data_IF_003578677395
#
_entry.id   IF_003578677395
#
_cell.length_a   1.000
_cell.length_b   1.000
_cell.length_c   1.000
_cell.angle_alpha   90.00
_cell.angle_beta   90.00
_cell.angle_gamma   90.00
#
_symmetry.space_group_name_H-M   'P 1'
#
loop_
_entity.id
_entity.type
_entity.pdbx_description
1 polymer ?
#
# COMPACT_ATOMS: atom_id res chain seq x y z
N UNK A 1 -30.76 -20.53 14.49
CA UNK A 1 -30.43 -19.41 14.26
C UNK A 1 -30.32 -19.29 13.14
N UNK A 2 -30.83 -18.60 11.88
CA UNK A 2 -30.63 -18.58 10.44
C UNK A 2 -29.03 -17.64 9.81
N UNK A 3 -28.22 -18.34 8.74
CA UNK A 3 -26.75 -18.17 8.88
C UNK A 3 -27.16 -16.18 8.80
N UNK A 4 -28.16 -15.65 7.69
CA UNK A 4 -28.23 -14.44 7.32
C UNK A 4 -28.76 -13.60 8.45
N UNK A 5 -29.26 -13.96 9.47
CA UNK A 5 -29.64 -13.07 10.43
C UNK A 5 -28.80 -12.08 10.67
N UNK A 6 -27.04 -12.39 10.88
CA UNK A 6 -26.52 -11.35 11.49
C UNK A 6 -26.59 -10.14 10.04
N UNK A 7 -26.88 -10.39 8.68
CA UNK A 7 -26.37 -9.44 7.43
C UNK A 7 -27.90 -8.98 7.83
N UNK A 8 -29.37 -9.47 8.33
CA UNK A 8 -30.42 -8.65 8.49
C UNK A 8 -30.65 -7.81 9.12
N UNK A 9 -29.72 -7.78 10.75
CA UNK A 9 -29.88 -7.03 11.78
C UNK A 9 -28.36 -6.18 11.06
N UNK A 10 -27.46 -5.82 10.47
CA UNK A 10 -26.80 -5.11 10.53
C UNK A 10 -27.43 -3.97 9.18
N UNK A 11 -27.14 -2.84 10.81
CA UNK A 11 -28.02 -1.40 9.94
C UNK A 11 -27.19 -0.34 10.16
N UNK A 12 -26.17 -0.77 11.09
CA UNK A 12 -25.00 0.83 11.15
C UNK A 12 -24.84 1.73 9.87
N UNK A 13 -24.41 0.75 9.56
CA UNK A 13 -24.18 1.57 7.43
C UNK A 13 -25.26 2.41 6.66
N UNK A 14 -26.07 1.50 6.56
CA UNK A 14 -27.69 2.37 6.32
C UNK A 14 -28.16 3.70 6.87
N UNK A 15 -28.08 3.64 8.50
CA UNK A 15 -28.07 4.87 9.71
C UNK A 15 -27.27 5.79 8.75
N UNK A 16 -26.03 5.47 8.91
CA UNK A 16 -25.13 6.47 8.63
C UNK A 16 -24.76 7.20 6.79
N UNK A 17 -25.78 6.19 6.06
CA UNK A 17 -25.70 6.67 4.81
C UNK A 17 -27.23 7.64 4.90
N UNK A 18 -28.66 7.16 6.04
CA UNK A 18 -29.47 8.16 5.89
C UNK A 18 -28.93 10.18 6.45
N UNK A 19 -27.96 9.82 7.74
CA UNK A 19 -27.75 10.63 8.35
C UNK A 19 -26.56 11.53 7.46
N UNK A 20 -26.29 11.14 6.11
CA UNK A 20 -24.77 11.51 5.61
C UNK A 20 -23.54 11.79 5.81
N UNK A 21 -23.79 11.18 6.47
CA UNK A 21 -21.89 10.89 7.38
C UNK A 21 -21.47 9.62 6.80
N UNK A 22 -21.89 8.93 5.64
CA UNK A 22 -21.16 7.10 5.27
C UNK A 22 -20.06 7.64 4.09
N UNK A 23 -18.62 7.89 4.48
CA UNK A 23 -17.29 8.27 4.07
C UNK A 23 -16.89 7.02 2.99
N UNK A 24 -17.37 6.03 3.07
CA UNK A 24 -17.16 5.18 1.97
C UNK A 24 -18.13 4.65 1.06
N UNK A 25 -17.64 3.92 -0.29
CA UNK A 25 -18.02 3.59 -1.43
C UNK A 25 -18.58 4.91 -1.79
N UNK A 26 -17.96 6.02 -1.85
CA UNK A 26 -18.19 7.53 -2.59
C UNK A 26 -17.97 6.96 -4.51
N UNK A 27 -19.14 6.84 -4.87
CA UNK A 27 -19.19 7.24 -6.58
C UNK A 27 -18.53 8.57 -7.49
N UNK A 28 -17.13 8.16 -7.61
CA UNK A 28 -16.90 9.72 -8.05
C UNK A 28 -17.39 9.40 -9.85
N UNK A 29 -17.36 10.74 -10.45
CA UNK A 29 -18.07 10.36 -12.05
C UNK A 29 -16.69 11.12 -12.76
N UNK A 30 -15.90 11.70 -11.91
CA UNK A 30 -14.72 11.87 -12.60
C UNK A 30 -13.18 11.80 -12.20
N UNK A 31 -11.69 11.51 -12.28
CA UNK A 31 -11.21 11.69 -11.45
C UNK A 31 -9.64 11.83 -12.73
N UNK A 32 -9.15 13.11 -12.30
CA UNK A 32 -8.18 13.98 -13.01
C UNK A 32 -7.22 14.10 -11.74
N UNK A 33 -6.41 12.38 -11.79
CA UNK A 33 -5.30 12.83 -10.93
C UNK A 33 -5.35 13.71 -10.06
N UNK A 34 -5.18 14.94 -9.20
CA UNK A 34 -5.00 15.32 -8.07
C UNK A 34 -6.70 16.64 -7.98
N UNK A 35 -7.44 16.18 -9.03
CA UNK A 35 -8.91 16.62 -8.90
C UNK A 35 -9.91 15.79 -8.57
N UNK A 36 -11.14 15.74 -8.21
CA UNK A 36 -12.01 14.47 -8.74
C UNK A 36 -13.38 14.94 -8.50
N UNK A 37 -14.45 14.26 -9.20
CA UNK A 37 -15.82 14.87 -8.72
C UNK A 37 -16.92 14.12 -8.46
N UNK A 38 -17.39 15.05 -7.53
CA UNK A 38 -18.68 13.80 -6.72
C UNK A 38 -19.74 14.92 -7.11
N UNK A 39 -20.81 14.13 -7.74
CA UNK A 39 -21.72 14.72 -7.81
C UNK A 39 -22.37 16.20 -8.59
N UNK A 40 -21.17 16.71 -9.12
CA UNK A 40 -20.80 18.06 -9.91
C UNK A 40 -20.27 18.77 -9.14
N UNK A 41 -19.47 18.70 -7.89
CA UNK A 41 -18.98 19.00 -6.49
C UNK A 41 -17.40 18.45 -6.39
N UNK A 42 -16.39 19.50 -7.03
CA UNK A 42 -14.76 19.06 -7.33
C UNK A 42 -14.18 19.44 -6.22
N UNK A 43 -12.89 18.31 -5.78
CA UNK A 43 -12.45 18.03 -4.60
C UNK A 43 -11.26 17.72 -5.06
N UNK A 44 -10.33 18.17 -4.43
CA UNK A 44 -9.17 18.25 -3.99
C UNK A 44 -8.19 17.15 -3.54
N UNK A 45 -7.97 16.13 -4.24
CA UNK A 45 -7.92 14.39 -3.82
C UNK A 45 -6.75 14.61 -2.83
N UNK A 46 -7.15 14.04 -1.41
CA UNK A 46 -6.15 13.84 -0.61
C UNK A 46 -6.03 12.63 0.22
N UNK A 47 -6.70 11.59 -0.73
CA UNK A 47 -6.67 10.28 -0.14
C UNK A 47 -6.68 9.93 -0.97
N UNK A 48 -5.58 9.39 -2.02
CA UNK A 48 -5.20 8.65 -3.04
C UNK A 48 -3.84 8.11 -3.00
N UNK A 49 -3.81 6.69 -3.29
CA UNK A 49 -2.56 6.08 -3.37
C UNK A 49 -1.63 6.30 -4.71
N UNK A 50 -1.72 7.41 -5.23
CA UNK A 50 -1.47 7.52 -6.68
C UNK A 50 -0.34 8.57 -6.48
N UNK A 51 0.68 8.05 -5.91
CA UNK A 51 1.62 9.13 -5.18
C UNK A 51 2.50 9.66 -6.21
N UNK A 52 3.04 9.24 -7.48
CA UNK A 52 3.65 9.70 -8.84
C UNK A 52 2.79 10.14 -9.74
N UNK A 53 1.21 10.20 -9.46
CA UNK A 53 0.51 10.88 -10.64
C UNK A 53 0.13 10.23 -11.96
N UNK A 54 0.87 9.49 -11.88
CA UNK A 54 0.97 8.52 -13.09
C UNK A 54 -0.41 8.11 -13.90
N UNK A 55 -1.35 8.08 -13.22
CA UNK A 55 -2.49 7.41 -13.88
C UNK A 55 -3.52 8.50 -14.64
N UNK A 56 -2.83 8.91 -15.04
CA UNK A 56 -3.17 10.47 -16.15
C UNK A 56 -2.22 10.96 -17.20
N UNK A 57 -0.66 10.35 -16.77
CA UNK A 57 0.20 10.56 -17.48
C UNK A 57 0.21 9.62 -19.00
N UNK A 58 0.69 10.83 -20.00
CA UNK A 58 0.17 9.98 -21.31
C UNK A 58 0.73 9.10 -21.67
N UNK A 59 2.35 8.69 -21.37
CA UNK A 59 2.89 7.75 -21.71
C UNK A 59 2.50 5.87 -20.84
N UNK A 60 2.02 6.25 -19.78
CA UNK A 60 0.87 5.43 -19.28
C UNK A 60 -0.29 4.91 -19.78
N UNK A 61 -1.27 5.69 -20.46
CA UNK A 61 -2.35 5.58 -20.84
C UNK A 61 -1.83 5.46 -22.00
N UNK A 62 -1.46 5.53 -23.16
CA UNK A 62 -0.99 5.39 -24.72
C UNK A 62 -0.49 3.70 -24.37
N UNK A 63 0.51 3.52 -23.82
CA UNK A 63 0.72 1.86 -23.24
C UNK A 63 -0.28 1.13 -23.34
N UNK A 64 -1.21 1.71 -22.16
CA UNK A 64 -2.61 0.51 -22.01
C UNK A 64 -3.37 0.82 -23.11
N UNK A 65 -3.64 1.39 -24.06
CA UNK A 65 -4.59 1.40 -25.43
C UNK A 65 -4.01 0.65 -26.23
N UNK A 66 -2.39 0.72 -26.44
CA UNK A 66 -2.13 0.16 -27.35
C UNK A 66 -1.84 -1.73 -26.93
N UNK A 67 -2.02 -1.84 -26.06
CA UNK A 67 -2.03 -3.14 -25.61
C UNK A 67 -3.21 -3.72 -25.21
N UNK A 68 -4.06 -3.14 -25.46
CA UNK A 68 -5.43 -3.23 -25.77
C UNK A 68 -5.61 -3.74 -27.40
N UNK A 69 -5.59 -2.86 -28.00
CA UNK A 69 -5.25 -2.90 -29.80
C UNK A 69 -4.32 -4.22 -29.65
N UNK A 70 -3.24 -4.22 -29.65
CA UNK A 70 -2.39 -5.57 -30.02
C UNK A 70 -2.70 -7.08 -28.91
N UNK A 71 -3.62 -7.01 -28.07
CA UNK A 71 -3.41 -7.92 -27.31
C UNK A 71 -5.20 -8.53 -26.94
N UNK A 72 -5.96 -7.23 -27.10
CA UNK A 72 -7.22 -7.60 -26.79
C UNK A 72 -7.48 -7.21 -25.08
N UNK A 73 -8.78 -7.27 -24.34
CA UNK A 73 -9.21 -7.35 -22.96
C UNK A 73 -8.58 -7.68 -22.28
N UNK A 74 -8.19 -9.27 -22.07
CA UNK A 74 -7.90 -9.90 -21.08
C UNK A 74 -7.26 -11.58 -21.90
N UNK A 75 -6.12 -12.02 -21.06
CA UNK A 75 -5.83 -13.15 -21.30
C UNK A 75 -6.57 -14.45 -21.27
N UNK A 76 -7.67 -14.31 -20.65
CA UNK A 76 -8.94 -15.67 -20.50
C UNK A 76 -8.50 -16.41 -19.71
N UNK A 77 -7.52 -16.17 -18.94
CA UNK A 77 -6.41 -17.46 -18.25
C UNK A 77 -5.68 -17.76 -17.38
N UNK A 78 -5.16 -18.08 -16.08
CA UNK A 78 -4.37 -18.11 -15.41
C UNK A 78 -2.53 -18.01 -15.64
N UNK A 79 -1.78 -17.53 -15.32
CA UNK A 79 -0.39 -17.07 -16.26
C UNK A 79 0.00 -18.51 -15.92
N UNK A 80 -0.51 -19.91 -15.08
CA UNK A 80 0.00 -21.06 -15.30
C UNK A 80 -0.01 -21.79 -16.62
N UNK A 81 -1.13 -21.45 -17.36
CA UNK A 81 -1.99 -22.11 -18.83
C UNK A 81 -1.84 -21.10 -19.86
N UNK A 82 -2.68 -20.54 -19.99
CA UNK A 82 -2.03 -19.63 -21.44
C UNK A 82 -2.54 -18.09 -20.98
N UNK A 83 -2.23 -17.58 -20.35
CA UNK A 83 -2.57 -16.29 -19.55
C UNK A 83 -1.10 -15.94 -19.31
N UNK A 84 -0.31 -16.36 -20.12
CA UNK A 84 1.26 -15.85 -19.92
C UNK A 84 1.34 -15.16 -21.30
N UNK A 85 1.78 -13.74 -21.03
CA UNK A 85 2.40 -12.85 -22.08
C UNK A 85 3.97 -12.55 -22.35
N UNK A 86 4.50 -12.49 -23.35
CA UNK A 86 6.00 -11.88 -23.51
C UNK A 86 6.13 -10.39 -22.81
N UNK A 87 4.48 -9.00 -22.47
CA UNK A 87 4.59 -8.24 -21.43
C UNK A 87 4.87 -8.71 -19.72
N UNK A 88 4.15 -9.76 -19.46
CA UNK A 88 4.61 -10.40 -18.15
C UNK A 88 5.71 -10.39 -17.62
N UNK A 89 6.53 -11.53 -19.00
CA UNK A 89 8.22 -11.63 -18.63
C UNK A 89 9.30 -10.71 -18.60
N UNK A 90 9.00 -9.66 -19.86
CA UNK A 90 8.92 -8.43 -19.90
C UNK A 90 9.21 -7.22 -18.51
N UNK A 91 7.76 -7.27 -17.85
CA UNK A 91 8.01 -6.41 -16.70
C UNK A 91 8.45 -7.47 -15.70
N UNK A 92 8.60 -8.56 -15.48
CA UNK A 92 9.48 -9.22 -14.30
C UNK A 92 10.63 -9.26 -14.55
N UNK A 93 11.25 -9.13 -15.55
CA UNK A 93 12.56 -8.42 -15.94
C UNK A 93 13.17 -7.93 -15.47
N UNK A 94 12.41 -6.67 -15.48
CA UNK A 94 12.71 -5.00 -15.87
C UNK A 94 12.33 -4.75 -14.16
N UNK A 95 11.43 -5.78 -13.34
CA UNK A 95 10.88 -5.11 -12.25
C UNK A 95 12.69 -5.96 -10.84
N UNK A 96 12.91 -7.02 -11.48
CA UNK A 96 14.00 -7.79 -10.81
C UNK A 96 14.66 -6.65 -10.96
N UNK A 97 15.30 -6.34 -12.14
CA UNK A 97 16.29 -4.88 -11.97
C UNK A 97 16.25 -4.11 -11.32
N UNK A 98 15.24 -3.45 -11.42
CA UNK A 98 14.79 -2.08 -10.72
C UNK A 98 14.66 -2.13 -9.27
N UNK A 99 14.37 -3.88 -8.17
CA UNK A 99 14.46 -3.84 -7.25
C UNK A 99 15.94 -4.38 -6.50
N UNK A 100 16.79 -4.58 -7.69
CA UNK A 100 18.06 -5.39 -7.33
C UNK A 100 17.91 -6.64 -7.10
N UNK A 101 17.62 -7.27 -7.33
CA UNK A 101 16.71 -8.79 -7.07
C UNK A 101 17.27 -9.98 -8.49
N UNK A 102 17.26 -11.40 -8.10
CA UNK A 102 17.59 -12.20 -9.35
C UNK A 102 16.60 -12.36 -10.12
N UNK A 103 15.39 -12.59 -9.83
CA UNK A 103 13.97 -12.70 -10.62
C UNK A 103 12.66 -11.94 -9.53
N UNK A 104 12.06 -11.33 -10.63
CA UNK A 104 10.67 -11.42 -10.31
C UNK A 104 9.24 -12.35 -10.70
N UNK A 105 7.98 -11.62 -10.15
CA UNK A 105 6.87 -12.75 -10.40
C UNK A 105 5.61 -11.73 -10.23
N UNK A 106 5.44 -11.95 -11.55
CA UNK A 106 3.80 -10.92 -11.76
C UNK A 106 2.69 -11.66 -11.51
N UNK A 107 1.76 -11.02 -10.33
CA UNK A 107 0.03 -11.21 -9.42
C UNK A 107 -0.88 -10.51 -10.23
N UNK A 108 -2.28 -10.93 -10.34
CA UNK A 108 -2.91 -10.28 -10.78
C UNK A 108 -3.30 -8.98 -9.68
N UNK A 109 -3.05 -8.80 -8.48
CA UNK A 109 -2.99 -8.08 -7.24
C UNK A 109 -1.99 -8.00 -6.58
N UNK A 110 -1.89 -6.92 -5.79
CA UNK A 110 -1.09 -6.87 -4.45
C UNK A 110 -1.45 -7.85 -3.31
N UNK A 111 -2.65 -8.17 -2.94
CA UNK A 111 -2.98 -9.03 -2.14
C UNK A 111 -3.33 -10.12 -3.00
N UNK A 112 -3.08 -10.61 -3.49
CA UNK A 112 -2.96 -12.54 -4.39
C UNK A 112 -1.43 -12.24 -4.70
N UNK A 113 -0.89 -11.41 -4.42
CA UNK A 113 1.07 -11.71 -4.09
C UNK A 113 1.07 -11.71 -2.91
N UNK A 114 0.49 -11.66 -1.71
CA UNK A 114 0.98 -11.85 -0.36
C UNK A 114 0.52 -13.33 -0.10
N UNK A 115 -1.08 -13.31 -0.67
CA UNK A 115 -1.68 -14.78 -0.36
C UNK A 115 -1.01 -15.89 -0.80
N UNK A 116 -0.25 -15.55 -2.27
CA UNK A 116 0.39 -17.16 -3.31
C UNK A 116 2.03 -16.89 -2.72
N UNK A 117 2.83 -15.98 -2.07
CA UNK A 117 3.59 -15.85 -1.41
C UNK A 117 3.73 -16.44 -0.26
N UNK A 118 3.23 -15.83 0.40
CA UNK A 118 3.21 -16.28 1.90
C UNK A 118 2.91 -17.75 1.86
N UNK A 119 1.46 -18.27 1.92
CA UNK A 119 1.07 -19.78 1.99
C UNK A 119 1.62 -20.68 1.04
N UNK A 120 2.69 -20.56 -0.13
CA UNK A 120 3.60 -20.73 -0.48
C UNK A 120 4.79 -21.80 0.00
N UNK A 121 5.35 -20.60 0.74
CA UNK A 121 6.27 -20.63 1.69
C UNK A 121 6.36 -21.35 2.96
N UNK A 122 5.50 -21.18 3.70
CA UNK A 122 5.10 -21.16 5.15
C UNK A 122 4.65 -23.01 4.79
N UNK A 123 5.35 -23.82 5.48
CA UNK A 123 4.50 -25.34 6.10
C UNK A 123 4.41 -24.92 7.43
N UNK A 124 4.45 -26.56 7.72
CA UNK A 124 3.26 -27.10 8.84
C UNK A 124 4.70 -26.51 10.22
N UNK A 125 6.07 -26.68 9.88
CA UNK A 125 6.95 -26.28 11.06
C UNK A 125 7.80 -25.31 11.09
N UNK A 126 7.39 -24.41 10.41
CA UNK A 126 7.46 -22.87 9.74
C UNK A 126 7.21 -22.41 10.75
N UNK A 127 7.66 -20.43 11.42
CA UNK A 127 6.56 -19.67 11.97
C UNK A 127 7.21 -18.79 10.93
N UNK A 128 5.85 -17.72 10.65
CA UNK A 128 5.32 -16.40 10.25
C UNK A 128 5.61 -15.18 11.05
N UNK A 129 6.51 -14.42 11.67
CA UNK A 129 6.40 -13.38 12.17
C UNK A 129 5.92 -12.26 11.91
N UNK A 130 5.17 -11.67 12.18
CA UNK A 130 4.19 -10.37 11.79
C UNK A 130 4.43 -9.07 12.39
N UNK A 131 4.90 -8.04 12.19
CA UNK A 131 3.87 -6.76 13.05
C UNK A 131 2.72 -6.58 13.27
N UNK A 132 1.88 -6.57 14.35
CA UNK A 132 0.94 -5.99 14.62
C UNK A 132 0.28 -5.07 13.82
N UNK A 133 0.54 -4.33 12.79
CA UNK A 133 -0.15 -3.01 12.73
C UNK A 133 0.51 -3.48 10.67
N UNK A 134 1.11 -5.13 10.29
CA UNK A 134 1.03 -5.37 8.98
C UNK A 134 -0.51 -5.17 8.28
N UNK A 135 -0.21 -5.00 7.02
CA UNK A 135 -1.58 -5.36 5.54
C UNK A 135 -2.56 -6.56 6.07
N UNK A 136 -3.50 -6.09 6.00
CA UNK A 136 -4.40 -7.51 6.28
C UNK A 136 -4.41 -8.86 5.20
N UNK A 137 -3.66 -8.31 3.54
CA UNK A 137 -3.30 -9.44 2.91
C UNK A 137 -1.76 -9.91 3.45
N UNK A 138 -0.93 -9.59 3.84
CA UNK A 138 -0.50 -9.89 4.73
C UNK A 138 -0.43 -11.48 5.74
N UNK A 139 -1.60 -10.77 6.54
CA UNK A 139 -2.06 -11.77 7.63
C UNK A 139 -2.88 -12.68 7.11
N UNK A 140 -3.66 -12.65 6.27
CA UNK A 140 -4.23 -13.34 5.16
C UNK A 140 -3.58 -14.27 4.68
N UNK A 141 -2.41 -14.00 3.74
CA UNK A 141 -1.50 -14.86 3.69
C UNK A 141 -1.05 -16.14 4.28
N UNK A 142 -0.48 -15.33 5.61
CA UNK A 142 -0.50 -16.51 6.67
C UNK A 142 -1.04 -17.07 6.87
N UNK A 143 -2.44 -17.01 7.21
CA UNK A 143 -3.49 -17.78 7.57
C UNK A 143 -3.90 -18.71 6.45
N UNK A 144 -3.46 -18.66 5.44
CA UNK A 144 -3.34 -19.85 4.25
C UNK A 144 -2.50 -20.89 4.45
N UNK A 145 -1.50 -19.94 5.08
CA UNK A 145 0.28 -21.04 5.06
C UNK A 145 -0.63 -21.91 6.47
N UNK A 146 0.30 -23.19 6.23
CA UNK A 146 0.44 -24.27 7.77
C UNK A 146 1.17 -24.21 8.83
N UNK A 147 1.92 -22.73 8.45
CA UNK A 147 2.78 -22.88 9.75
C UNK A 147 2.18 -21.71 10.97
N UNK A 148 2.82 -21.88 12.25
CA UNK A 148 2.45 -20.42 13.34
C UNK A 148 2.54 -19.32 13.09
N UNK A 149 1.69 -18.56 13.40
CA UNK A 149 1.71 -17.43 13.31
C UNK A 149 1.91 -15.93 14.41
N UNK A 150 3.29 -15.89 14.54
CA UNK A 150 3.84 -14.81 15.90
C UNK A 150 3.40 -13.51 15.24
N UNK A 151 3.43 -12.56 16.67
CA UNK A 151 3.48 -11.51 16.40
C UNK A 151 3.82 -10.56 16.97
N UNK A 152 4.67 -9.48 17.00
CA UNK A 152 5.24 -8.32 17.95
C UNK A 152 4.80 -7.06 17.58
N UNK A 153 4.99 -6.81 18.87
CA UNK A 153 4.17 -4.91 18.93
C UNK A 153 4.70 -4.15 17.58
N UNK A 154 4.25 -2.81 16.78
CA UNK A 154 4.29 -1.97 15.86
C UNK A 154 5.98 -1.80 16.48
N UNK A 155 6.55 -1.85 15.22
CA UNK A 155 8.08 -1.37 15.75
C UNK A 155 9.05 -1.51 17.08
N UNK A 156 8.42 -2.74 17.74
CA UNK A 156 8.84 -2.72 18.91
C UNK A 156 10.11 -3.89 18.74
N UNK A 157 11.35 -3.48 18.47
CA UNK A 157 12.23 -4.69 17.63
C UNK A 157 12.34 -5.25 19.49
N UNK A 158 12.45 -4.94 20.50
CA UNK A 158 12.39 -5.92 21.51
C UNK A 158 11.64 -6.62 22.25
N UNK A 159 10.52 -6.16 21.44
CA UNK A 159 9.51 -7.44 21.44
C UNK A 159 9.58 -8.75 20.55
N UNK A 160 10.25 -8.08 19.00
CA UNK A 160 10.25 -8.55 18.02
C UNK A 160 11.45 -9.94 18.49
N UNK A 161 12.50 -9.40 19.19
CA UNK A 161 13.69 -10.40 19.28
C UNK A 161 13.06 -11.55 21.19
N UNK A 162 11.97 -11.24 21.48
CA UNK A 162 11.32 -11.93 22.24
C UNK A 162 10.72 -13.27 21.75
N UNK A 163 10.36 -12.65 20.94
CA UNK A 163 9.30 -13.78 19.93
C UNK A 163 10.34 -14.53 19.41
N UNK A 164 11.48 -14.38 18.25
CA UNK A 164 12.23 -15.09 17.52
C UNK A 164 12.63 -16.13 19.26
N UNK A 165 13.20 -15.50 20.08
CA UNK A 165 13.95 -16.29 21.16
C UNK A 165 13.15 -17.36 21.62
N UNK A 166 11.81 -17.54 21.60
CA UNK A 166 10.68 -18.33 21.95
C UNK A 166 10.93 -19.58 20.71
N UNK A 167 10.86 -18.89 19.40
CA UNK A 167 11.07 -19.93 18.34
C UNK A 167 11.76 -21.27 18.56
N UNK A 168 11.93 -22.39 18.24
CA UNK A 168 13.11 -23.53 17.82
C UNK A 168 14.02 -23.07 16.85
N UNK A 169 14.76 -23.46 17.44
CA UNK A 169 16.27 -22.82 16.43
C UNK A 169 15.91 -24.20 14.88
N UNK A 170 14.86 -25.15 14.95
CA UNK A 170 15.00 -26.08 14.20
C UNK A 170 13.47 -25.25 13.00
N UNK A 171 12.88 -24.67 13.48
CA UNK A 171 11.66 -23.87 12.67
C UNK A 171 12.28 -23.19 11.40
N UNK A 172 11.68 -23.18 10.38
CA UNK A 172 11.82 -22.02 9.42
C UNK A 172 11.02 -20.70 9.65
N UNK A 173 11.64 -19.84 9.29
CA UNK A 173 11.09 -18.49 9.90
C UNK A 173 10.84 -17.53 9.29
N UNK A 174 10.29 -16.51 8.92
CA UNK A 174 10.14 -15.64 7.73
C UNK A 174 9.42 -14.49 9.16
N UNK A 175 10.04 -13.59 9.22
CA UNK A 175 9.57 -12.19 9.08
C UNK A 175 8.98 -11.65 8.18
N UNK A 176 8.04 -11.11 8.38
CA UNK A 176 7.18 -9.94 6.94
C UNK A 176 6.62 -8.95 7.86
N UNK A 177 7.07 -7.48 7.03
CA UNK A 177 6.72 -6.27 7.73
C UNK A 177 6.50 -5.43 6.56
N UNK A 178 5.65 -4.28 6.80
CA UNK A 178 5.01 -3.50 5.83
C UNK A 178 6.73 -2.35 5.69
N UNK A 179 7.17 -2.08 4.48
CA UNK A 179 8.41 -1.21 4.41
C UNK A 179 7.83 0.55 4.84
N UNK A 180 6.66 0.79 4.46
CA UNK A 180 5.88 1.63 4.63
C UNK A 180 4.75 1.61 5.34
N UNK A 181 4.63 1.73 6.66
CA UNK A 181 2.73 1.62 7.00
C UNK A 181 1.83 2.45 6.90
N UNK A 182 0.56 2.26 5.97
CA UNK A 182 0.08 2.82 5.03
C UNK A 182 -1.33 3.60 5.99
N UNK A 183 -1.14 3.34 7.68
CA UNK A 183 -2.03 4.31 7.91
C UNK A 183 -1.60 5.60 8.59
N UNK A 184 -0.21 5.46 9.33
CA UNK A 184 0.57 5.94 10.02
C UNK A 184 2.14 6.86 9.14
N UNK A 185 2.13 6.01 8.19
CA UNK A 185 3.16 6.75 7.30
C UNK A 185 4.53 6.48 7.78
N UNK A 186 4.76 5.86 8.74
CA UNK A 186 6.36 5.53 9.99
C UNK A 186 6.82 4.63 8.78
N UNK A 187 7.53 4.07 8.79
CA UNK A 187 9.08 3.04 8.26
C UNK A 187 8.97 2.21 9.13
N UNK A 188 9.58 1.16 8.49
CA UNK A 188 9.76 -0.05 9.25
C UNK A 188 11.69 -0.09 9.93
N UNK A 189 11.98 -0.27 10.91
CA UNK A 189 13.24 -0.21 11.49
C UNK A 189 14.35 -1.40 10.82
N UNK A 190 13.86 -1.58 9.99
CA UNK A 190 14.98 -2.22 8.84
C UNK A 190 16.56 -2.64 9.18
N UNK A 191 16.87 -1.40 9.91
CA UNK A 191 18.21 -1.26 10.19
C UNK A 191 18.59 -2.27 11.37
N UNK A 192 17.38 -2.35 12.05
CA UNK A 192 17.55 -3.37 13.25
C UNK A 192 16.82 -4.60 13.32
N UNK A 193 15.61 -4.67 12.00
CA UNK A 193 15.22 -6.39 12.37
C UNK A 193 16.06 -6.67 10.95
N UNK A 194 17.01 -6.62 10.18
CA UNK A 194 17.39 -7.29 9.40
C UNK A 194 18.78 -8.13 9.81
N UNK A 195 19.54 -7.08 10.87
CA UNK A 195 20.77 -8.01 11.69
C UNK A 195 20.20 -8.88 12.43
N UNK A 196 18.78 -8.44 13.14
CA UNK A 196 18.52 -9.13 14.04
C UNK A 196 18.05 -10.92 13.58
N UNK A 197 17.01 -10.53 12.13
CA UNK A 197 16.48 -11.79 11.66
C UNK A 197 17.79 -12.94 11.17
N UNK A 198 19.12 -12.04 10.78
CA UNK A 198 20.34 -13.17 10.68
C UNK A 198 20.87 -13.75 11.41
N UNK A 199 20.93 -13.09 12.85
CA UNK A 199 21.24 -13.63 14.07
C UNK A 199 20.25 -15.12 14.62
N UNK A 200 19.35 -14.80 14.26
CA UNK A 200 18.08 -16.21 14.69
C UNK A 200 17.66 -16.99 13.08
N UNK A 201 18.67 -16.94 12.36
CA UNK A 201 18.35 -17.86 11.41
C UNK A 201 16.41 -17.21 10.67
N UNK A 202 16.72 -16.43 10.73
CA UNK A 202 15.05 -15.90 9.86
C UNK A 202 15.21 -15.41 8.55
N UNK A 203 13.92 -15.28 7.48
CA UNK A 203 14.48 -14.65 6.48
C UNK A 203 13.51 -13.74 6.50
N UNK A 204 13.44 -12.75 5.89
CA UNK A 204 12.96 -11.33 5.98
C UNK A 204 12.19 -10.86 4.23
N UNK A 205 11.23 -10.23 4.47
CA UNK A 205 9.93 -9.96 3.58
C UNK A 205 9.80 -8.80 3.73
N UNK A 206 9.77 -8.17 2.81
CA UNK A 206 8.95 -6.30 2.75
C UNK A 206 8.07 -6.68 1.97
N UNK A 207 7.02 -6.29 2.65
CA UNK A 207 5.89 -5.51 2.14
C UNK A 207 6.13 -3.44 1.35
N UNK A 208 6.40 -3.48 0.52
CA UNK A 208 6.80 -2.34 0.11
C UNK A 208 5.58 -2.12 -0.78
N UNK A 209 4.87 -2.19 -0.97
CA UNK A 209 3.79 -1.77 -1.75
C UNK A 209 3.33 0.19 -1.51
N UNK A 210 3.93 0.86 -0.67
CA UNK A 210 3.16 2.13 -0.33
C UNK A 210 5.29 2.98 -0.62
N UNK A 211 6.36 1.94 -0.03
CA UNK A 211 7.58 2.43 -0.12
C UNK A 211 8.07 2.38 -1.89
N UNK A 212 7.39 1.76 -2.66
CA UNK A 212 7.67 1.35 -3.98
C UNK A 212 7.89 2.66 -5.06
N UNK A 213 8.78 3.41 -5.26
CA UNK A 213 8.16 5.10 -6.18
C UNK A 213 7.89 6.04 -5.71
N UNK A 214 8.58 5.77 -3.92
CA UNK A 214 8.45 6.79 -3.02
C UNK A 214 9.86 6.78 -2.25
N UNK A 215 10.49 5.78 -1.41
CA UNK A 215 11.37 5.79 -0.69
C UNK A 215 12.62 5.31 -1.16
N UNK A 216 13.62 5.77 -1.20
CA UNK A 216 15.28 4.97 -1.57
C UNK A 216 15.34 5.70 -2.92
N UNK A 217 15.10 6.85 -3.28
CA UNK A 217 15.06 7.27 -4.94
C UNK A 217 13.95 6.37 -5.45
N UNK A 218 12.89 5.77 -5.28
CA UNK A 218 12.15 4.93 -5.80
C UNK A 218 12.28 3.90 -5.58
N UNK A 219 13.76 2.73 -5.25
CA UNK A 219 13.91 1.69 -5.25
C UNK A 219 13.35 0.80 -3.87
N UNK A 220 12.80 1.48 -3.44
CA UNK A 220 11.72 0.96 -2.29
C UNK A 220 12.44 0.93 -0.65
N UNK A 221 12.09 0.40 0.52
CA UNK A 221 12.42 1.13 2.01
C UNK A 221 13.75 -0.01 1.95
N UNK A 222 14.32 -1.04 1.74
CA UNK A 222 15.05 -1.59 1.53
C UNK A 222 16.14 -0.76 1.32
N UNK A 223 16.17 -0.31 -0.19
CA UNK A 223 17.06 0.71 -0.83
C UNK A 223 17.59 1.57 0.47
N UNK A 224 16.33 2.41 0.78
CA UNK A 224 16.40 3.73 1.56
C UNK A 224 17.79 3.31 2.61
N UNK A 225 17.50 1.81 3.26
CA UNK A 225 18.60 1.62 3.92
C UNK A 225 20.23 1.05 4.01
N UNK A 226 20.30 0.77 2.52
CA UNK A 226 21.26 0.12 1.86
C UNK A 226 20.69 -1.32 1.79
N UNK A 227 19.45 -1.65 1.75
CA UNK A 227 19.51 -3.05 2.60
C UNK A 227 18.98 -4.37 1.57
N UNK A 228 19.51 -3.59 0.39
CA UNK A 228 18.49 -4.25 -0.84
C UNK A 228 19.04 -5.63 -1.01
N UNK A 229 20.60 -6.18 -0.72
CA UNK A 229 21.12 -7.31 -0.59
C UNK A 229 20.77 -8.00 0.31
N UNK A 230 20.27 -7.85 1.71
CA UNK A 230 20.34 -8.40 3.12
C UNK A 230 18.38 -8.58 3.42
N UNK A 231 17.76 -7.99 2.88
CA UNK A 231 16.23 -8.45 2.23
C UNK A 231 16.56 -9.57 1.49
N UNK A 232 15.45 -10.32 1.89
CA UNK A 232 15.35 -12.05 1.11
C UNK A 232 13.77 -11.82 0.10
N UNK A 233 13.20 -11.16 0.69
CA UNK A 233 11.75 -10.86 -0.61
C UNK A 233 11.43 -9.83 -0.17
N UNK A 234 11.06 -8.75 -1.56
CA UNK A 234 10.38 -7.78 -2.04
C UNK A 234 9.54 -7.97 -2.52
N UNK A 235 8.19 -7.24 -1.91
CA UNK A 235 6.85 -7.19 -2.63
C UNK A 235 6.23 -5.85 -2.67
N UNK A 236 5.67 -5.42 -3.57
CA UNK A 236 5.21 -4.22 -3.97
C UNK A 236 3.82 -4.46 -5.11
N UNK A 237 3.03 -3.83 -4.98
CA UNK A 237 1.62 -3.76 -5.52
C UNK A 237 1.55 -2.47 -6.99
N UNK A 238 1.34 -2.90 -7.72
CA UNK A 238 0.47 -1.71 -8.76
C UNK A 238 -0.34 -0.74 -8.65
N UNK A 239 -1.03 -1.02 -7.89
CA UNK A 239 -2.07 -0.10 -7.72
C UNK A 239 -2.03 0.92 -7.27
N UNK A 240 -0.69 1.88 -6.81
CA UNK A 240 -0.25 3.10 -5.96
C UNK A 240 0.98 3.55 -6.84
N UNK A 241 2.25 3.61 -6.89
CA UNK A 241 2.87 4.96 -7.56
C UNK A 241 3.12 3.93 -9.15
N UNK A 242 2.81 2.62 -9.41
CA UNK A 242 2.59 2.31 -10.51
C UNK A 242 1.64 2.47 -11.86
N UNK A 243 0.21 3.18 -10.64
CA UNK A 243 -1.20 3.80 -11.59
C UNK A 243 -1.91 2.66 -12.04
N UNK A 244 -1.49 1.12 -11.76
CA UNK A 244 -1.94 -0.37 -12.90
C UNK A 244 -2.55 -0.96 -11.60
N UNK A 245 -2.91 -1.89 -12.17
CA UNK A 245 -3.51 -3.45 -11.53
C UNK A 245 -2.60 -4.63 -10.95
N UNK A 246 -1.98 -5.21 -10.45
CA UNK A 246 -1.25 -6.12 -10.10
C UNK A 246 -0.65 -5.93 -9.21
N UNK A 247 0.65 -7.03 -8.93
CA UNK A 247 1.94 -6.90 -7.76
C UNK A 247 3.00 -7.96 -8.22
N UNK A 248 3.93 -7.57 -7.35
CA UNK A 248 5.13 -8.52 -8.26
C UNK A 248 5.63 -8.82 -6.62
N UNK A 249 6.27 -9.82 -6.61
CA UNK A 249 7.65 -10.27 -5.56
C UNK A 249 8.36 -10.53 -6.29
N UNK A 250 9.53 -10.11 -5.41
CA UNK A 250 10.86 -10.34 -5.86
C UNK A 250 11.97 -10.65 -4.80
N UNK A 251 13.06 -11.75 -5.29
CA UNK A 251 13.85 -12.47 -4.56
C UNK A 251 14.88 -13.12 -5.57
N UNK A 252 15.39 -14.12 -4.82
CA UNK A 252 16.75 -14.70 -5.19
C UNK A 252 15.50 -15.75 -6.07
N UNK A 253 16.05 -16.12 -7.67
CA UNK A 253 16.08 -17.46 -8.41
C UNK A 253 15.45 -18.51 -8.23
N UNK A 254 15.80 -19.15 -7.53
CA UNK A 254 15.19 -21.01 -6.44
C UNK A 254 14.06 -20.31 -6.06
N UNK A 255 13.86 -19.52 -5.35
CA UNK A 255 12.52 -19.02 -4.36
C UNK A 255 11.22 -18.67 -5.12
N UNK A 256 11.52 -17.74 -5.97
CA UNK A 256 10.81 -17.36 -6.81
C UNK A 256 10.08 -18.40 -7.62
N UNK A 257 10.84 -18.77 -9.06
CA UNK A 257 10.67 -20.66 -8.99
C UNK A 257 9.57 -21.12 -8.26
N UNK A 258 9.91 -21.65 -6.85
CA UNK A 258 9.14 -22.74 -6.02
C UNK A 258 8.17 -21.26 -5.60
N UNK A 259 7.80 -20.14 -5.77
CA UNK A 259 6.40 -19.66 -5.18
C UNK A 259 5.77 -19.51 -6.52
N UNK A 260 6.33 -19.62 -7.88
CA UNK A 260 5.44 -19.87 -9.28
C UNK A 260 4.89 -20.99 -9.54
N UNK A 261 5.59 -22.16 -8.77
CA UNK A 261 5.26 -23.63 -9.21
C UNK A 261 3.75 -23.86 -8.34
N UNK A 262 3.93 -23.08 -6.97
CA UNK A 262 3.19 -23.68 -5.25
C UNK A 262 2.26 -22.26 -4.84
N UNK A 263 2.44 -21.04 -5.65
CA UNK A 263 1.55 -20.20 -5.52
C UNK A 263 -0.09 -20.25 -5.90
N UNK A 264 -0.65 -20.53 -5.42
CA UNK A 264 -2.23 -21.09 -5.54
C UNK A 264 -3.17 -19.79 -5.79
N UNK A 265 -2.67 -18.83 -5.28
CA UNK A 265 -3.16 -17.55 -5.92
C UNK A 265 -2.98 -16.88 -6.98
N UNK A 266 -1.80 -17.50 -7.63
CA UNK A 266 -1.41 -17.32 -9.08
C UNK A 266 -1.68 -18.48 -10.10
N UNK A 267 -1.75 -19.61 -9.74
CA UNK A 267 -2.12 -20.75 -10.41
C UNK A 267 -3.33 -21.12 -10.75
N UNK A 268 -4.13 -20.52 -9.52
CA UNK A 268 -5.56 -20.40 -9.53
C UNK A 268 -6.44 -19.43 -9.79
N UNK A 269 -6.03 -17.96 -10.41
CA UNK A 269 -6.52 -16.79 -11.06
C UNK A 269 -6.19 -16.99 -11.91
N UNK A 270 -6.79 -15.76 -12.97
CA UNK A 270 -6.93 -15.34 -14.07
C UNK A 270 -5.56 -14.06 -14.25
N UNK A 271 -4.72 -14.30 -15.11
CA UNK A 271 -3.62 -13.21 -15.15
C UNK A 271 -4.19 -11.81 -15.46
N UNK A 272 -3.55 -10.89 -14.89
CA UNK A 272 -3.99 -9.84 -15.14
C UNK A 272 -3.89 -8.96 -16.73
N UNK A 273 -5.03 -8.04 -17.08
CA UNK A 273 -5.84 -8.04 -18.48
C UNK A 273 -4.22 -6.86 -19.19
N UNK A 274 -3.49 -7.31 -20.19
CA UNK A 274 -2.18 -6.64 -21.21
C UNK A 274 -2.40 -5.41 -21.08
N UNK A 275 -3.43 -4.26 -20.67
CA UNK A 275 -3.59 -3.25 -20.51
C UNK A 275 -2.90 -3.02 -19.56
N UNK A 276 -2.94 -3.78 -17.61
CA UNK A 276 -2.38 -3.31 -17.01
C UNK A 276 -1.00 -3.30 -16.86
N UNK A 277 -0.77 -4.67 -17.54
CA UNK A 277 0.79 -4.92 -17.52
C UNK A 277 1.76 -3.82 -17.87
N UNK A 278 1.22 -3.37 -19.30
CA UNK A 278 1.56 -2.46 -20.39
C UNK A 278 1.62 -0.78 -19.59
N UNK A 279 0.51 -0.96 -18.48
CA UNK A 279 0.55 0.55 -17.71
C UNK A 279 1.65 0.30 -16.82
N UNK A 280 1.77 -1.02 -16.14
CA UNK A 280 2.85 -0.80 -15.27
C UNK A 280 4.45 -0.73 -15.46
N UNK A 281 4.45 -1.45 -16.98
CA UNK A 281 5.76 -1.26 -17.83
C UNK A 281 5.90 0.18 -17.90
N UNK A 282 5.31 0.95 -18.49
CA UNK A 282 5.26 2.36 -19.10
C UNK A 282 5.27 3.24 -17.12
N UNK A 283 4.73 2.90 -16.49
CA UNK A 283 5.08 3.98 -15.18
C UNK A 283 6.49 3.13 -14.85
N UNK A 284 6.71 2.41 -14.84
CA UNK A 284 8.29 2.13 -14.09
C UNK A 284 9.26 2.40 -15.10
N UNK A 285 8.82 2.80 -16.51
CA UNK A 285 9.91 3.65 -17.36
C UNK A 285 9.88 5.25 -16.86
N UNK A 286 8.48 5.32 -16.77
CA UNK A 286 8.75 6.95 -15.77
C UNK A 286 9.16 7.35 -15.09
N UNK A 287 9.15 6.09 -13.80
CA UNK A 287 9.98 6.29 -12.67
C UNK A 287 11.20 6.03 -13.23
N UNK A 288 12.35 5.63 -14.38
CA UNK A 288 13.24 5.67 -14.50
C UNK A 288 13.57 6.81 -15.71
N UNK A 289 13.09 7.37 -15.98
CA UNK A 289 13.18 8.61 -16.99
C UNK A 289 13.03 10.04 -16.19
N UNK A 290 11.59 10.39 -15.42
CA UNK A 290 11.51 11.05 -14.60
C UNK A 290 11.68 11.39 -13.48
N UNK A 291 12.97 11.43 -12.68
CA UNK A 291 13.13 10.81 -10.96
C UNK A 291 12.63 11.89 -10.68
N UNK A 292 12.35 13.09 -10.86
CA UNK A 292 12.14 14.18 -10.05
C UNK A 292 10.34 14.45 -9.36
N UNK A 293 9.66 13.32 -9.75
CA UNK A 293 8.45 12.86 -9.62
C UNK A 293 8.54 12.38 -8.58
N UNK A 294 9.43 11.61 -8.05
CA UNK A 294 10.01 10.80 -6.73
C UNK A 294 10.50 11.78 -5.32
N UNK A 295 11.02 12.63 -6.14
CA UNK A 295 11.88 13.66 -4.98
C UNK A 295 10.25 14.74 -5.02
N UNK A 296 9.81 15.11 -5.99
CA UNK A 296 8.55 16.25 -6.02
C UNK A 296 7.39 15.71 -4.66
N UNK A 297 7.22 14.50 -4.82
CA UNK A 297 6.30 13.58 -3.92
C UNK A 297 6.80 13.67 -2.57
N UNK A 298 7.78 13.65 -2.27
CA UNK A 298 8.28 13.57 -0.72
C UNK A 298 8.87 15.47 -0.68
N UNK A 299 8.89 15.95 -1.28
CA UNK A 299 8.61 17.58 -1.08
C UNK A 299 7.30 18.10 -0.80
N UNK A 300 6.49 17.57 -1.69
CA UNK A 300 4.89 18.02 -1.26
C UNK A 300 4.89 17.75 0.09
N UNK A 301 4.66 16.01 0.30
CA UNK A 301 4.43 15.72 1.80
C UNK A 301 5.48 16.40 2.83
N UNK A 302 6.23 16.49 2.98
CA UNK A 302 7.52 17.17 3.58
C UNK A 302 6.62 18.64 3.99
N UNK A 303 6.35 19.54 2.82
CA UNK A 303 5.49 20.81 2.92
C UNK A 303 4.29 20.59 3.84
N UNK A 304 3.40 19.94 3.54
CA UNK A 304 2.39 19.75 4.19
C UNK A 304 2.75 18.98 5.76
N UNK A 305 3.09 18.18 6.02
CA UNK A 305 3.40 17.54 7.34
C UNK A 305 4.00 18.65 8.13
N UNK A 306 4.67 19.48 7.63
CA UNK A 306 5.27 21.20 8.43
C UNK A 306 4.10 22.06 8.21
N UNK A 307 3.32 22.26 7.50
CA UNK A 307 2.20 22.65 7.42
C UNK A 307 1.31 22.50 8.86
N UNK A 308 1.04 21.42 8.47
CA UNK A 308 -0.29 20.62 9.53
C UNK A 308 0.36 20.94 11.04
N UNK A 309 1.58 20.36 10.90
CA UNK A 309 2.40 20.70 12.42
C UNK A 309 2.25 22.15 13.19
N UNK A 310 3.05 23.23 12.18
CA UNK A 310 2.47 24.72 12.26
C UNK A 310 1.14 25.50 12.58
N UNK A 311 0.12 24.59 11.91
CA UNK A 311 -1.10 24.87 12.51
C UNK A 311 -1.69 24.18 13.71
N UNK A 312 -0.75 23.44 14.61
CA UNK A 312 -1.22 22.63 15.78
C UNK A 312 -1.82 21.15 15.55
N UNK A 313 -1.65 20.44 14.67
CA UNK A 313 -2.50 19.17 14.18
C UNK A 313 -1.47 18.24 14.66
N UNK A 314 -1.84 17.09 15.00
CA UNK A 314 -0.63 15.94 15.36
C UNK A 314 -0.87 14.64 14.22
N UNK A 315 0.46 15.11 13.22
CA UNK A 315 0.57 13.92 11.90
C UNK A 315 1.60 12.68 12.75
N UNK A 316 1.59 12.41 14.25
CA UNK A 316 1.96 11.17 14.63
C UNK A 316 3.96 10.90 13.90
N UNK A 317 4.26 9.96 13.87
CA UNK A 317 5.69 9.59 13.61
C UNK A 317 5.95 9.76 11.94
N UNK A 318 4.86 10.32 11.26
CA UNK A 318 4.93 10.42 9.93
C UNK A 318 6.45 10.81 8.81
N UNK A 319 6.65 9.93 8.10
CA UNK A 319 7.93 10.49 7.42
C UNK A 319 8.22 10.31 6.18
N UNK A 320 7.04 10.22 5.40
CA UNK A 320 6.57 9.75 4.31
C UNK A 320 5.34 10.96 3.38
N UNK A 321 4.71 10.14 2.12
CA UNK A 321 4.04 11.09 1.52
C UNK A 321 2.12 10.73 1.77
N UNK A 322 2.45 9.83 3.13
CA UNK A 322 1.10 9.42 4.10
C UNK A 322 1.47 10.20 5.23
N UNK A 323 0.12 11.39 5.17
CA UNK A 323 0.68 12.03 6.51
C UNK A 323 -1.11 12.37 7.19
N UNK A 324 -0.55 11.27 8.34
CA UNK A 324 -2.38 10.90 9.30
C UNK A 324 -2.42 12.31 9.95
N UNK A 325 -4.20 12.97 10.24
CA UNK A 325 -3.97 13.98 11.33
C UNK A 325 -5.01 13.39 12.48
N UNK A 326 -3.89 13.09 13.63
CA UNK A 326 -4.61 11.80 14.73
C UNK A 326 -5.57 13.04 15.13
N UNK A 327 -6.41 12.53 15.46
CA UNK A 327 -7.60 13.33 16.03
C UNK A 327 -8.29 12.38 17.80
N UNK A 328 -8.02 10.39 17.58
CA UNK A 328 -8.22 10.29 18.62
C UNK A 328 -9.74 9.83 19.01
N UNK A 329 -10.87 10.08 18.19
CA UNK A 329 -12.15 10.51 18.72
C UNK A 329 -13.31 9.44 16.85
N UNK A 330 -13.66 8.88 17.27
CA UNK A 330 -14.40 8.64 16.32
C UNK A 330 -15.41 9.58 15.71
N UNK A 331 -16.38 10.21 15.84
CA UNK A 331 -17.78 11.05 15.77
C UNK A 331 -16.58 12.21 15.41
N UNK A 332 -15.77 12.85 15.95
CA UNK A 332 -15.22 14.09 15.34
C UNK A 332 -14.05 13.81 14.60
N UNK A 333 -13.63 12.30 13.92
CA UNK A 333 -13.09 12.04 12.68
C UNK A 333 -14.40 12.04 12.00
N UNK A 334 -15.00 11.43 12.11
CA UNK A 334 -16.38 12.17 10.41
C UNK A 334 -16.87 12.79 10.23
N UNK A 335 -17.01 14.25 11.66
CA UNK A 335 -17.08 15.42 11.64
C UNK A 335 -16.25 16.26 10.56
N UNK A 336 -15.20 15.84 11.39
CA UNK A 336 -13.80 16.43 10.01
C UNK A 336 -13.65 16.06 8.91
N UNK A 337 -14.12 15.05 8.65
CA UNK A 337 -14.46 14.06 7.16
C UNK A 337 -15.58 14.36 6.37
N UNK A 338 -16.43 15.19 7.17
CA UNK A 338 -17.74 15.60 6.23
C UNK A 338 -17.33 16.88 5.58
N UNK A 339 -16.83 17.79 6.90
CA UNK A 339 -16.81 19.34 6.55
C UNK A 339 -15.25 19.60 6.29
N UNK A 340 -14.47 18.78 6.03
CA UNK A 340 -13.32 18.53 4.60
C UNK A 340 -14.17 18.41 3.06
N UNK A 341 -14.89 17.67 3.53
CA UNK A 341 -15.70 17.08 2.23
C UNK A 341 -16.14 18.08 1.78
N UNK A 342 -17.30 18.92 2.28
CA UNK A 342 -18.12 20.00 1.87
C UNK A 342 -17.60 20.84 1.45
N UNK A 343 -16.10 20.75 1.75
CA UNK A 343 -15.37 22.46 1.74
C UNK A 343 -14.81 22.56 0.49
N UNK A 344 -14.55 20.63 -0.34
CA UNK A 344 -14.01 20.93 -1.40
C UNK A 344 -12.78 20.02 -0.78
N UNK A 345 -12.40 19.10 -0.14
CA UNK A 345 -11.34 18.31 0.44
C UNK A 345 -11.81 17.00 0.45
N UNK A 346 -10.88 16.12 -0.49
CA UNK A 346 -11.18 14.73 -0.30
C UNK A 346 -10.22 14.14 0.48
N UNK A 347 -10.55 13.02 1.58
CA UNK A 347 -9.63 12.76 2.44
C UNK A 347 -10.24 10.96 3.37
N UNK A 348 -9.44 10.26 3.47
CA UNK A 348 -9.82 9.08 3.94
C UNK A 348 -10.28 9.21 5.62
N UNK A 349 -11.21 9.02 6.50
CA UNK A 349 -11.23 9.07 7.86
C UNK A 349 -11.17 7.57 8.41
N UNK A 350 -10.21 7.53 9.43
CA UNK A 350 -9.78 5.98 9.79
C UNK A 350 -10.09 6.16 11.15
N UNK A 351 -10.76 4.78 11.41
CA UNK A 351 -11.49 5.10 12.82
C UNK A 351 -11.06 3.31 13.61
N UNK A 352 -11.62 2.74 14.58
CA UNK A 352 -11.05 1.59 15.13
C UNK A 352 -12.25 0.66 14.46
N UNK A 353 -11.76 -0.59 14.18
CA UNK A 353 -10.95 -0.82 14.30
C UNK A 353 -10.06 -1.37 13.38
N UNK A 354 -9.54 -0.59 12.70
CA UNK A 354 -8.85 -0.09 11.85
C UNK A 354 -7.86 0.61 12.16
N UNK A 355 -7.57 1.41 13.26
CA UNK A 355 -6.63 1.66 14.18
C UNK A 355 -7.18 1.73 15.88
N UNK A 356 -6.24 1.47 16.31
CA UNK A 356 -5.92 1.54 17.85
C UNK A 356 -7.23 2.57 18.48
N UNK A 357 -7.82 2.26 19.49
CA UNK A 357 -8.51 3.33 20.31
C UNK A 357 -8.02 4.53 20.55
N UNK A 358 -8.60 5.70 20.59
CA UNK A 358 -7.34 7.03 20.92
C UNK A 358 -6.77 7.77 19.73
N UNK A 359 -6.37 6.52 18.67
CA UNK A 359 -5.66 6.79 17.15
C UNK A 359 -6.57 6.89 16.56
N UNK A 360 -7.62 7.21 16.08
CA UNK A 360 -8.34 7.41 14.97
C UNK A 360 -7.73 8.80 14.06
N UNK A 361 -8.32 8.85 13.23
CA UNK A 361 -7.35 9.92 12.53
C UNK A 361 -8.20 10.20 11.47
N UNK A 362 -7.86 11.28 10.36
CA UNK A 362 -7.60 11.34 8.81
C UNK A 362 -6.22 10.86 8.00
N UNK A 363 -6.58 10.21 7.03
CA UNK A 363 -5.34 9.51 6.60
C UNK A 363 -5.54 10.58 4.89
N UNK A 364 -4.54 11.33 5.07
CA UNK A 364 -3.96 11.94 4.31
C UNK A 364 -2.58 11.86 2.95
N UNK A 365 -2.89 11.46 2.03
CA UNK A 365 -1.38 11.49 0.99
C UNK A 365 -1.86 12.43 -0.04
N UNK A 366 -0.29 12.39 -0.69
CA UNK A 366 -0.17 13.72 -1.09
C UNK A 366 0.70 12.63 -2.82
N UNK A 367 0.19 13.22 -4.09
CA UNK A 367 0.79 13.01 -5.22
C UNK A 367 2.14 14.28 -5.67
N UNK A 368 2.77 13.58 -6.22
CA UNK A 368 4.11 14.68 -7.12
C UNK A 368 3.29 15.48 -8.21
N UNK A 369 1.90 15.36 -8.52
CA UNK A 369 1.18 16.25 -9.61
C UNK A 369 0.37 17.30 -8.58
N UNK A 370 0.38 17.35 -7.01
CA UNK A 370 -0.34 18.46 -6.69
C UNK A 370 0.33 19.70 -6.62
N UNK A 371 -0.32 20.43 -7.14
CA UNK A 371 0.29 22.09 -7.23
C UNK A 371 0.10 23.00 -5.79
N UNK A 372 1.48 23.54 -5.56
CA UNK A 372 1.37 24.87 -4.47
C UNK A 372 0.07 25.50 -4.36
N UNK A 373 -0.70 25.85 -5.59
CA UNK A 373 -2.01 26.56 -4.81
C UNK A 373 -2.80 25.45 -3.97
N UNK A 374 -2.88 24.38 -5.01
CA UNK A 374 -4.29 23.31 -4.24
C UNK A 374 -3.35 23.03 -2.71
N UNK A 375 -2.13 22.48 -2.41
CA UNK A 375 -1.55 22.23 -1.43
C UNK A 375 -1.83 23.54 -0.31
N UNK A 376 -1.46 24.57 -0.41
CA UNK A 376 -1.89 26.12 0.21
C UNK A 376 -3.49 25.85 0.70
N UNK A 377 -3.79 25.43 -0.64
CA UNK A 377 -6.02 25.65 -0.27
C UNK A 377 -6.08 24.60 0.95
N UNK A 378 -5.35 23.25 0.54
CA UNK A 378 -5.85 22.38 1.51
C UNK A 378 -5.59 22.72 3.00
N UNK A 379 -4.18 23.40 3.12
CA UNK A 379 -3.69 23.50 4.78
C UNK A 379 -4.87 24.57 5.24
N UNK A 380 -5.46 25.81 4.21
CA UNK A 380 -6.54 26.76 4.75
C UNK A 380 -7.60 26.17 4.93
N UNK A 381 -8.00 25.05 4.20
CA UNK A 381 -8.84 24.52 4.83
C UNK A 381 -9.32 23.77 5.86
N UNK A 382 -7.98 22.90 6.10
CA UNK A 382 -7.82 22.25 7.24
C UNK A 382 -8.11 22.92 8.48
N UNK A 383 -7.07 24.25 8.56
CA UNK A 383 -7.27 25.33 9.39
C UNK A 383 -8.67 25.83 9.67
N UNK A 384 -8.85 26.38 9.11
CA UNK A 384 -10.28 26.91 9.38
C UNK A 384 -11.62 25.57 10.07
N UNK A 385 -11.66 24.51 9.46
CA UNK A 385 -12.27 23.24 9.93
C UNK A 385 -12.02 22.84 11.10
N UNK A 386 -10.60 22.69 11.51
CA UNK A 386 -9.71 22.59 12.76
C UNK A 386 -9.81 23.20 14.37
N UNK A 387 -9.95 24.82 13.73
CA UNK A 387 -10.59 25.62 14.46
C UNK A 387 -11.97 25.80 14.87
N UNK A 388 -12.87 25.47 14.45
CA UNK A 388 -14.65 25.56 14.14
C UNK A 388 -14.58 23.84 14.76
N UNK A 389 -13.96 22.74 15.16
CA UNK A 389 -14.06 21.90 15.96
C UNK A 389 -13.14 21.54 17.22
N UNK A 390 -12.63 22.46 17.18
CA UNK A 390 -11.50 22.29 18.03
C UNK A 390 -10.81 21.53 17.96
N UNK A 391 -10.14 20.73 16.86
CA UNK A 391 -8.60 20.35 16.90
C UNK A 391 -7.37 21.23 17.31
N UNK A 392 -7.53 22.23 16.92
CA UNK A 392 -5.98 23.50 17.11
C UNK A 392 -6.78 24.45 17.54
N UNK A 393 -6.10 25.21 18.09
CA UNK A 393 -6.40 26.52 18.85
C UNK A 393 -6.68 27.58 17.64
#
# INVERSE_FOLDING_TARGET
>A
MDLFDKCHNYTEAKEAIAHGIYPFFIPLTDNEGTEVVFKGHRLIMCGSNNYLGLTTHPKVREAAIEAIKKYGTSCTGSRFLNGTLELHERLESELAEWVGKEAALVFSTGMQTNLGTVSALIGRDDRVILDKDDHASIVDGARLGYGRIERYNHNDIDHLERVLVSIPETAGKLIIVDGLFSMEGDLADLPRIVPMAKRFGARVMVDDAHGMGVTGQGHGTAAQFGLTKDVDLIMSTFSKSFASLGGFIAGDEPVIHYIKHHGRALIFSASAPPANIAAALAALEVMRSEPELIQRVNDNAEKMRKGFQELGFDTGASQTPVVPIIIGDNDKTFLAWKMLFDAGVFVNPVISPAVQPGRQLLRTSYMATHTDDQLERVLEIFSRVGRKIGLIP
#
